data_IF_645181867697
#
_entry.id   IF_645181867697
#
_cell.length_a   1.000
_cell.length_b   1.000
_cell.length_c   1.000
_cell.angle_alpha   90.00
_cell.angle_beta   90.00
_cell.angle_gamma   90.00
#
_symmetry.space_group_name_H-M   'P 1'
#
loop_
_entity.id
_entity.type
_entity.pdbx_description
1 polymer ?
#
# COMPACT_ATOMS: atom_id res chain seq x y z
N UNK A 1 -8.97 -11.99 15.68
CA UNK A 1 -7.04 -12.25 15.25
C UNK A 1 -6.73 -12.82 16.13
N UNK A 2 -6.18 -13.41 15.55
CA UNK A 2 -5.17 -14.64 16.27
C UNK A 2 -4.21 -14.16 16.91
N UNK A 3 -3.49 -13.31 15.98
CA UNK A 3 -2.40 -12.83 16.67
C UNK A 3 -2.52 -11.51 17.54
N UNK A 4 -3.50 -11.44 18.50
CA UNK A 4 -3.77 -10.18 19.86
C UNK A 4 -3.82 -10.80 20.95
N UNK A 5 -3.85 -12.53 21.15
CA UNK A 5 -3.87 -13.27 22.17
C UNK A 5 -2.31 -13.13 23.08
N UNK A 6 -2.50 -12.81 23.91
CA UNK A 6 -1.44 -13.23 25.02
C UNK A 6 -0.96 -14.33 24.80
N UNK A 7 0.06 -14.36 24.94
CA UNK A 7 1.49 -15.96 24.89
C UNK A 7 1.22 -16.81 22.89
N UNK A 8 0.69 -15.87 22.16
CA UNK A 8 0.56 -16.17 20.82
C UNK A 8 2.50 -16.45 20.51
N UNK A 9 2.38 -17.49 19.95
CA UNK A 9 3.64 -18.00 19.23
C UNK A 9 3.69 -18.31 17.71
N UNK A 10 4.46 -17.66 17.18
CA UNK A 10 4.80 -17.86 15.67
C UNK A 10 4.99 -19.52 15.12
N UNK A 11 4.32 -19.68 14.61
CA UNK A 11 4.37 -21.55 14.35
C UNK A 11 5.68 -22.10 13.87
N UNK A 12 6.02 -20.94 12.65
CA UNK A 12 7.47 -20.73 11.95
C UNK A 12 8.29 -20.95 12.69
N UNK A 13 8.60 -19.47 13.04
CA UNK A 13 9.80 -18.40 13.38
C UNK A 13 10.19 -19.07 15.03
N UNK A 14 8.84 -19.36 15.76
CA UNK A 14 9.07 -19.48 17.22
C UNK A 14 8.81 -18.28 17.82
N UNK A 15 8.58 -17.22 17.31
CA UNK A 15 8.64 -15.67 17.81
C UNK A 15 7.35 -15.82 18.79
N UNK A 16 7.67 -14.94 19.92
CA UNK A 16 6.84 -14.48 20.69
C UNK A 16 5.62 -13.43 19.85
N UNK A 17 4.71 -13.30 20.27
CA UNK A 17 3.84 -11.96 19.39
C UNK A 17 4.36 -11.04 20.57
N UNK A 18 4.69 -9.93 19.80
CA UNK A 18 5.14 -8.55 20.90
C UNK A 18 4.41 -7.69 21.10
N UNK A 19 3.34 -8.08 20.81
CA UNK A 19 1.89 -7.17 21.17
C UNK A 19 1.95 -5.68 20.47
N UNK A 20 2.56 -5.68 19.70
CA UNK A 20 3.18 -4.59 18.66
C UNK A 20 2.34 -3.27 18.28
N UNK A 21 1.08 -4.28 18.21
CA UNK A 21 -0.54 -3.43 17.88
C UNK A 21 -1.33 -2.51 18.45
N UNK A 22 -1.36 -1.41 18.31
CA UNK A 22 -1.79 -0.02 19.16
C UNK A 22 -3.32 -0.03 18.79
N UNK A 23 -4.50 0.17 18.96
CA UNK A 23 -5.62 0.93 18.68
C UNK A 23 -5.13 2.82 18.14
N UNK A 24 -5.85 2.28 16.50
CA UNK A 24 -5.30 3.81 16.01
C UNK A 24 -5.42 5.34 17.39
N UNK A 25 -6.23 5.25 17.95
CA UNK A 25 -6.47 6.29 18.71
C UNK A 25 -5.67 6.58 19.97
N UNK A 26 -4.38 5.50 20.00
CA UNK A 26 -3.00 5.94 21.00
C UNK A 26 -2.10 6.66 20.10
N UNK A 27 -2.36 6.73 18.67
CA UNK A 27 -1.74 7.78 18.14
C UNK A 27 -2.09 9.22 17.99
N UNK A 28 -1.13 9.96 18.06
CA UNK A 28 -0.78 11.37 17.84
C UNK A 28 -1.14 11.30 16.22
N UNK A 29 -2.42 11.70 16.15
CA UNK A 29 -2.89 11.88 14.83
C UNK A 29 -1.53 13.22 14.24
N UNK A 30 -1.52 13.95 14.90
CA UNK A 30 -1.34 15.54 13.82
C UNK A 30 0.76 14.74 13.74
N UNK A 31 1.06 13.90 14.12
CA UNK A 31 2.36 13.75 14.53
C UNK A 31 2.79 12.14 13.69
N UNK A 32 1.76 11.73 13.71
CA UNK A 32 1.69 10.23 13.15
C UNK A 32 1.28 10.26 11.98
N UNK A 33 2.26 9.65 10.80
CA UNK A 33 1.94 9.10 9.36
C UNK A 33 1.56 7.55 9.41
N UNK A 34 0.09 7.36 9.10
CA UNK A 34 -0.90 6.28 9.38
C UNK A 34 -0.29 5.85 7.18
N UNK A 35 0.19 4.42 7.53
CA UNK A 35 0.48 3.74 6.27
C UNK A 35 -0.17 2.52 5.67
N UNK A 36 -0.75 2.01 4.92
CA UNK A 36 -1.30 0.96 4.54
C UNK A 36 -0.26 0.37 3.73
N UNK A 37 0.14 -0.82 4.08
CA UNK A 37 1.20 -1.55 3.01
C UNK A 37 0.50 -2.45 2.63
N UNK A 38 0.05 -2.49 1.11
CA UNK A 38 -0.03 -2.79 0.29
C UNK A 38 0.58 -4.31 -0.50
N UNK A 39 0.51 -5.34 -0.44
CA UNK A 39 1.44 -6.23 -0.81
C UNK A 39 1.21 -7.61 -0.92
N UNK A 40 1.85 -8.30 -1.62
CA UNK A 40 1.60 -9.88 -1.92
C UNK A 40 2.59 -10.60 -0.92
N UNK A 41 1.77 -12.00 -0.94
CA UNK A 41 3.00 -12.71 -0.13
C UNK A 41 3.95 -13.68 -0.52
N UNK A 42 5.04 -13.16 -0.79
CA UNK A 42 6.11 -13.62 -1.36
C UNK A 42 6.13 -15.17 -1.49
N UNK A 43 5.62 -15.95 -0.62
CA UNK A 43 5.08 -17.82 -0.63
C UNK A 43 3.57 -17.80 0.07
N UNK A 44 2.65 -17.98 -1.56
CA UNK A 44 1.96 -18.27 -1.04
C UNK A 44 1.44 -19.32 -0.80
N UNK A 45 0.64 -20.27 0.31
CA UNK A 45 0.25 -21.69 0.52
C UNK A 45 -0.42 -22.08 1.58
N UNK A 46 -1.44 -20.95 1.69
CA UNK A 46 -2.34 -21.16 3.16
C UNK A 46 -1.54 -21.43 4.33
N UNK A 47 -1.91 -22.25 5.39
CA UNK A 47 -1.18 -22.84 6.64
C UNK A 47 -0.01 -22.44 6.41
N UNK A 48 1.04 -23.07 5.05
CA UNK A 48 2.20 -22.78 5.18
C UNK A 48 3.29 -22.18 4.19
N UNK A 49 2.27 -21.19 3.58
CA UNK A 49 2.90 -19.80 3.57
C UNK A 49 2.87 -18.62 4.07
N UNK A 50 3.45 -17.31 3.86
CA UNK A 50 4.39 -16.53 4.35
C UNK A 50 4.22 -15.22 3.57
N UNK A 51 3.94 -14.29 4.31
CA UNK A 51 4.37 -12.80 3.56
C UNK A 51 5.95 -12.62 3.17
N UNK A 52 6.48 -13.17 3.95
CA UNK A 52 7.93 -12.28 3.19
C UNK A 52 8.87 -14.19 3.24
N UNK A 53 10.36 -13.41 2.46
CA UNK A 53 10.95 -15.01 2.76
C UNK A 53 11.77 -15.15 4.44
N UNK A 54 12.69 -16.20 3.80
CA UNK A 54 13.56 -16.82 5.22
C UNK A 54 14.47 -15.09 5.88
N UNK A 55 14.65 -14.23 5.12
CA UNK A 55 15.94 -13.18 5.06
C UNK A 55 15.01 -11.91 5.38
N UNK A 56 14.22 -11.60 5.29
CA UNK A 56 12.98 -10.59 5.37
C UNK A 56 12.95 -9.71 4.68
N UNK A 57 13.25 -10.15 3.47
CA UNK A 57 13.33 -9.54 2.31
C UNK A 57 12.07 -7.80 2.43
N UNK A 58 10.98 -8.78 2.20
CA UNK A 58 9.96 -7.85 2.18
C UNK A 58 9.75 -6.29 3.04
N UNK A 59 10.12 -7.39 4.63
CA UNK A 59 10.33 -6.33 5.95
C UNK A 59 11.46 -5.36 5.62
N UNK A 60 12.41 -5.79 5.44
CA UNK A 60 13.76 -4.81 5.15
C UNK A 60 13.39 -3.70 4.40
N UNK A 61 13.17 -3.83 3.11
CA UNK A 61 12.27 -2.82 2.34
C UNK A 61 11.39 -2.04 2.94
N UNK A 62 10.42 -2.75 3.69
CA UNK A 62 9.07 -1.49 3.88
C UNK A 62 10.05 -0.68 5.14
N UNK A 63 10.87 -1.25 6.14
CA UNK A 63 11.76 -0.47 6.79
C UNK A 63 12.44 0.97 6.19
N UNK A 64 13.03 0.55 5.49
CA UNK A 64 13.86 0.65 4.42
C UNK A 64 13.48 2.30 4.19
N UNK A 65 11.90 2.09 3.33
CA UNK A 65 11.18 3.18 3.06
C UNK A 65 10.58 3.77 4.11
N UNK A 66 10.09 3.40 5.83
CA UNK A 66 9.49 4.18 6.00
C UNK A 66 11.04 4.96 6.51
N UNK A 67 11.73 4.72 6.49
CA UNK A 67 13.19 5.56 7.16
C UNK A 67 13.74 6.64 6.15
N UNK A 68 13.27 6.30 4.62
CA UNK A 68 13.30 7.62 3.91
C UNK A 68 12.38 8.43 3.84
N UNK A 69 11.22 8.10 4.28
CA UNK A 69 10.34 8.77 4.65
C UNK A 69 10.42 10.09 5.97
N UNK A 70 10.39 9.12 6.99
CA UNK A 70 10.93 9.81 8.09
C UNK A 70 12.49 10.82 8.01
N UNK A 71 13.67 10.27 7.44
CA UNK A 71 14.94 11.46 7.21
C UNK A 71 14.59 12.34 6.14
N UNK A 72 12.89 12.40 5.71
CA UNK A 72 12.84 13.86 4.63
C UNK A 72 12.86 15.07 5.85
N UNK A 73 13.53 15.94 5.59
CA UNK A 73 13.83 17.29 6.69
C UNK A 73 12.42 17.73 7.38
N UNK A 74 11.54 17.50 6.62
CA UNK A 74 9.92 18.31 7.19
C UNK A 74 9.66 17.16 8.41
N UNK A 75 9.95 15.95 8.21
CA UNK A 75 9.61 14.99 8.99
C UNK A 75 9.93 15.16 10.37
N UNK A 76 11.27 14.59 9.97
CA UNK A 76 12.47 14.72 11.24
C UNK A 76 12.23 16.23 12.25
N UNK A 77 12.04 17.54 11.33
CA UNK A 77 12.08 18.93 12.27
C UNK A 77 10.88 18.76 13.12
N UNK A 78 9.84 18.19 12.14
CA UNK A 78 8.62 18.33 13.23
C UNK A 78 8.18 16.91 13.91
N UNK A 79 9.40 16.22 14.42
CA UNK A 79 9.36 14.77 15.07
C UNK A 79 7.68 14.26 14.77
N UNK A 80 7.81 13.25 13.66
CA UNK A 80 6.80 12.47 13.15
C UNK A 80 7.30 11.68 13.36
N UNK A 81 6.54 10.39 13.60
CA UNK A 81 6.37 8.66 13.39
C UNK A 81 5.60 8.07 12.82
N UNK A 82 5.46 6.82 12.21
CA UNK A 82 5.02 6.11 11.32
C UNK A 82 4.20 5.27 12.21
N UNK A 83 3.06 5.04 11.65
CA UNK A 83 2.09 3.64 11.65
C UNK A 83 2.09 3.08 11.05
N UNK A 84 2.15 1.62 11.18
CA UNK A 84 1.31 0.57 9.65
C UNK A 84 0.36 -0.05 9.67
N UNK A 85 -0.22 -0.04 8.96
CA UNK A 85 -1.24 -1.04 8.81
C UNK A 85 -0.81 -1.84 7.84
N UNK A 86 -0.79 -3.14 8.33
CA UNK A 86 -0.15 -4.21 7.63
C UNK A 86 -1.77 -5.18 6.95
N UNK A 87 -1.32 -5.45 5.67
CA UNK A 87 -3.17 -5.88 5.40
C UNK A 87 -2.80 -7.33 5.84
N UNK A 88 -3.62 -7.98 7.06
CA UNK A 88 -3.82 -9.57 7.62
C UNK A 88 -5.12 -10.43 6.82
N UNK A 89 -5.49 -9.53 5.85
CA UNK A 89 -6.36 -10.27 5.26
C UNK A 89 -5.24 -10.97 4.15
N UNK A 90 -4.34 -10.48 3.83
CA UNK A 90 -3.13 -11.57 2.82
C UNK A 90 -3.19 -13.07 4.03
N UNK A 91 -3.22 -12.92 5.13
CA UNK A 91 -2.72 -13.50 6.06
C UNK A 91 -3.61 -14.78 6.79
N UNK A 92 -4.94 -14.56 6.61
CA UNK A 92 -5.13 -15.71 7.53
C UNK A 92 -6.22 -16.40 6.17
N UNK A 93 -5.91 -16.87 5.29
CA UNK A 93 -7.21 -17.44 4.27
C UNK A 93 -7.27 -18.59 4.71
N UNK A 94 -7.31 -18.90 5.62
CA UNK A 94 -7.98 -20.51 6.78
C UNK A 94 -9.12 -20.29 7.23
N UNK A 95 -9.80 -18.95 7.67
CA UNK A 95 -10.89 -18.81 8.02
C UNK A 95 -11.87 -18.95 6.84
N UNK A 96 -13.21 -19.39 7.38
CA UNK A 96 -14.08 -19.44 6.24
C UNK A 96 -15.02 -18.14 5.53
N UNK A 97 -14.46 -17.10 5.71
CA UNK A 97 -14.54 -15.70 5.07
C UNK A 97 -13.31 -14.75 5.10
N UNK A 98 -12.46 -15.10 4.86
CA UNK A 98 -11.03 -13.95 4.74
C UNK A 98 -11.51 -12.73 4.01
N UNK A 99 -12.24 -12.83 3.05
CA UNK A 99 -12.94 -11.95 2.64
C UNK A 99 -14.11 -10.52 3.59
N UNK A 100 -14.35 -11.07 4.95
CA UNK A 100 -14.75 -10.19 5.28
C UNK A 100 -14.53 -9.11 5.73
N UNK A 101 -13.35 -9.12 6.25
CA UNK A 101 -11.85 -7.72 6.55
C UNK A 101 -12.01 -6.73 5.26
N UNK A 102 -12.02 -7.29 4.10
CA UNK A 102 -12.26 -6.92 2.53
C UNK A 102 -13.47 -5.87 2.82
N UNK A 103 -14.44 -6.39 3.37
CA UNK A 103 -15.72 -5.10 3.19
C UNK A 103 -15.39 -4.00 3.95
N UNK A 104 -14.49 -4.21 4.76
CA UNK A 104 -13.74 -2.96 5.70
C UNK A 104 -12.70 -2.34 4.82
N UNK A 105 -12.14 -2.75 3.71
CA UNK A 105 -10.89 -2.19 3.09
C UNK A 105 -11.43 -0.54 3.01
N UNK A 106 -12.49 -0.20 2.54
CA UNK A 106 -12.67 1.39 1.91
C UNK A 106 -12.37 2.09 3.82
N UNK A 107 -13.08 1.70 4.91
CA UNK A 107 -12.67 1.93 5.98
C UNK A 107 -11.44 2.41 6.65
N UNK A 108 -10.68 1.27 5.87
CA UNK A 108 -9.21 0.94 6.64
C UNK A 108 -8.36 2.66 5.40
N UNK A 109 -8.68 2.09 4.56
CA UNK A 109 -7.85 3.50 3.50
C UNK A 109 -8.19 4.79 3.44
N UNK A 110 -9.72 4.99 4.11
CA UNK A 110 -9.89 6.48 4.79
C UNK A 110 -8.96 6.69 5.56
N UNK A 111 -8.42 6.30 6.80
CA UNK A 111 -7.42 6.35 7.94
C UNK A 111 -6.23 6.26 7.40
N UNK A 112 -5.68 6.00 6.61
CA UNK A 112 -4.35 5.63 5.42
C UNK A 112 -3.63 7.44 6.18
N UNK A 113 -2.35 7.46 5.33
CA UNK A 113 -2.03 8.88 4.67
C UNK A 113 -1.36 8.29 3.56
N UNK A 114 -0.47 7.00 3.51
CA UNK A 114 0.41 6.85 2.21
C UNK A 114 -0.20 5.06 2.29
N UNK A 115 -0.45 4.92 0.54
CA UNK A 115 -0.57 3.46 0.31
C UNK A 115 1.34 2.57 -0.15
N UNK A 116 1.84 2.12 0.54
CA UNK A 116 3.03 1.86 0.18
C UNK A 116 2.90 0.25 -0.09
N UNK A 117 3.34 0.13 -1.19
CA UNK A 117 3.79 -0.74 -2.12
C UNK A 117 5.14 -1.28 -2.38
N UNK A 118 6.08 -2.68 -1.03
CA UNK A 118 7.06 -3.23 -1.26
C UNK A 118 7.16 -4.10 -2.53
N UNK A 119 8.15 -4.16 -2.78
CA UNK A 119 8.54 -4.89 -4.20
C UNK A 119 10.14 -5.73 -4.21
N UNK A 120 9.75 -7.04 -3.39
CA UNK A 120 10.83 -7.77 -3.43
C UNK A 120 11.23 -8.49 -4.89
N UNK A 121 11.80 -7.81 -6.07
CA UNK A 121 12.52 -8.35 -7.04
C UNK A 121 14.25 -8.73 -7.32
N UNK A 122 14.14 -10.61 -7.27
CA UNK A 122 15.52 -10.64 -6.78
C UNK A 122 16.31 -10.53 -8.63
N UNK A 123 15.15 -9.79 -9.51
CA UNK A 123 15.47 -9.80 -11.42
C UNK A 123 15.55 -8.40 -11.42
N UNK A 124 16.06 -7.83 -10.44
CA UNK A 124 15.76 -6.26 -10.54
C UNK A 124 17.29 -5.62 -11.15
N UNK A 125 18.14 -6.05 -12.03
CA UNK A 125 18.91 -5.98 -12.43
C UNK A 125 18.68 -6.05 -13.93
N UNK A 126 17.82 -6.92 -14.49
CA UNK A 126 17.20 -7.34 -15.57
C UNK A 126 16.24 -6.13 -16.68
N UNK A 127 16.26 -4.88 -16.20
CA UNK A 127 15.35 -4.53 -16.29
C UNK A 127 15.75 -2.91 -16.13
N UNK A 128 15.40 -1.98 -17.24
CA UNK A 128 16.02 -0.42 -16.39
C UNK A 128 14.87 0.48 -16.55
N UNK A 129 15.27 1.45 -15.49
CA UNK A 129 14.20 2.76 -15.85
C UNK A 129 14.21 3.27 -17.02
N UNK A 130 13.18 4.04 -17.52
CA UNK A 130 13.16 5.03 -19.03
C UNK A 130 13.89 6.26 -18.84
N UNK A 131 14.75 5.89 -19.81
CA UNK A 131 15.61 6.87 -19.72
C UNK A 131 14.89 8.48 -20.14
N UNK A 132 14.38 8.50 -20.58
CA UNK A 132 13.24 9.91 -20.80
C UNK A 132 12.22 10.01 -19.78
N UNK A 133 12.59 9.60 -18.83
CA UNK A 133 11.67 9.58 -17.28
C UNK A 133 10.34 9.07 -17.96
N UNK A 134 9.68 9.13 -16.91
CA UNK A 134 8.10 8.68 -16.97
C UNK A 134 7.00 8.91 -17.75
N UNK A 135 6.26 8.07 -18.54
CA UNK A 135 5.20 8.33 -19.42
C UNK A 135 3.99 7.25 -18.06
N UNK A 136 4.35 5.95 -17.96
CA UNK A 136 3.18 5.15 -17.41
C UNK A 136 3.94 4.50 -16.69
N UNK A 137 4.22 4.95 -15.29
CA UNK A 137 4.82 4.52 -14.11
C UNK A 137 4.23 3.56 -13.49
N UNK A 138 2.99 2.74 -13.84
CA UNK A 138 2.83 1.23 -13.66
C UNK A 138 2.98 0.34 -14.77
N UNK A 139 3.13 0.88 -16.12
CA UNK A 139 3.46 -0.34 -17.06
C UNK A 139 4.79 -0.08 -17.71
N UNK A 140 5.75 0.71 -16.81
CA UNK A 140 7.27 1.22 -16.96
C UNK A 140 8.14 0.57 -15.79
N UNK A 141 7.23 0.22 -14.75
CA UNK A 141 7.78 -0.21 -13.55
C UNK A 141 8.04 -1.61 -13.82
N UNK A 142 8.95 -2.38 -14.43
CA UNK A 142 9.44 -3.63 -14.94
C UNK A 142 9.62 -4.68 -14.12
N UNK A 143 9.70 -4.34 -12.71
CA UNK A 143 10.10 -5.61 -11.81
C UNK A 143 8.97 -6.18 -11.85
N UNK A 144 9.28 -8.20 -12.15
CA UNK A 144 8.11 -8.99 -12.37
C UNK A 144 7.06 -8.88 -11.26
N UNK A 145 7.63 -9.08 -9.80
CA UNK A 145 6.87 -9.03 -9.11
C UNK A 145 5.91 -8.00 -8.63
N UNK A 146 6.04 -6.83 -9.12
CA UNK A 146 4.82 -5.72 -9.76
C UNK A 146 4.25 -5.49 -10.34
N UNK A 147 4.56 -6.46 -12.04
CA UNK A 147 3.75 -6.48 -13.08
C UNK A 147 2.71 -7.16 -12.44
N UNK A 148 3.00 -8.39 -11.54
CA UNK A 148 2.29 -9.99 -11.12
C UNK A 148 1.19 -9.02 -10.03
N UNK A 149 1.79 -8.06 -9.22
CA UNK A 149 0.86 -7.65 -7.90
C UNK A 149 -0.19 -6.63 -8.72
N UNK A 150 0.33 -5.42 -9.46
CA UNK A 150 -0.43 -4.63 -10.33
C UNK A 150 -1.75 -5.62 -11.22
N UNK A 151 -0.91 -6.62 -12.00
CA UNK A 151 -1.93 -7.10 -12.31
C UNK A 151 -3.94 -7.93 -11.90
N UNK A 152 -3.44 -7.83 -10.75
CA UNK A 152 -4.35 -8.17 -9.27
C UNK A 152 -5.69 -7.03 -9.26
N UNK A 153 -6.79 -7.73 -9.14
CA UNK A 153 -8.23 -7.04 -9.49
C UNK A 153 -7.91 -5.98 -7.34
N UNK A 154 -7.43 -6.70 -6.36
CA UNK A 154 -7.79 -6.27 -5.45
C UNK A 154 -6.83 -4.92 -4.74
N UNK A 155 -5.37 -5.52 -5.39
CA UNK A 155 -4.27 -4.40 -5.52
C UNK A 155 -4.46 -3.60 -6.00
N UNK A 156 -5.49 -3.32 -7.62
CA UNK A 156 -5.57 -2.44 -8.06
C UNK A 156 -6.93 -1.32 -7.08
N UNK A 157 -7.53 -2.18 -6.90
CA UNK A 157 -8.55 -1.74 -5.80
C UNK A 157 -8.20 -0.75 -4.66
N UNK A 158 -7.30 -1.22 -4.10
CA UNK A 158 -6.47 -0.70 -2.84
C UNK A 158 -6.08 0.82 -3.21
N UNK A 159 -5.34 0.70 -4.28
CA UNK A 159 -4.43 2.04 -5.00
C UNK A 159 -5.90 2.68 -5.87
N UNK A 160 -7.27 2.45 -5.99
CA UNK A 160 -8.35 3.10 -6.60
C UNK A 160 -8.65 3.58 -5.63
N UNK A 161 -8.96 3.06 -4.37
CA UNK A 161 -9.83 3.22 -3.12
C UNK A 161 -8.49 4.17 -2.55
N UNK A 162 -7.29 4.65 -2.32
CA UNK A 162 -6.55 5.60 -2.28
C UNK A 162 -6.86 7.01 -3.14
N UNK A 163 -6.65 6.84 -4.42
CA UNK A 163 -6.78 7.60 -5.26
C UNK A 163 -8.37 8.30 -5.06
N UNK A 164 -8.97 8.24 -5.03
CA UNK A 164 -10.64 8.36 -4.67
C UNK A 164 -11.48 8.52 -3.81
N UNK A 165 -10.76 7.95 -2.46
CA UNK A 165 -11.82 8.29 -1.03
C UNK A 165 -10.73 9.85 -0.79
N UNK A 166 -11.36 10.52 0.13
CA UNK A 166 -10.94 11.32 1.06
C UNK A 166 -10.39 11.07 1.98
N UNK A 167 -8.74 11.96 2.27
CA UNK A 167 -8.07 11.78 3.28
C UNK A 167 -8.66 12.31 4.32
N UNK A 168 -8.74 11.75 5.76
CA UNK A 168 -9.37 11.75 6.99
C UNK A 168 -8.53 12.60 7.52
N UNK A 169 -8.96 13.91 8.14
CA UNK A 169 -8.39 14.84 8.48
C UNK A 169 -7.72 16.15 7.60
N UNK A 170 -8.09 15.32 6.34
CA UNK A 170 -8.32 16.58 5.15
C UNK A 170 -6.45 17.49 4.67
N UNK A 171 -7.01 18.81 4.08
CA UNK A 171 -5.35 19.64 4.01
C UNK A 171 -4.87 19.50 5.46
N UNK A 172 -5.10 19.29 6.76
CA UNK A 172 -4.04 19.43 7.74
C UNK A 172 -2.77 18.05 7.59
N UNK A 173 -3.50 16.82 6.41
CA UNK A 173 -2.39 15.93 6.44
C UNK A 173 -1.32 16.21 5.58
N UNK A 174 -1.59 17.21 4.84
CA UNK A 174 -0.61 17.34 3.93
C UNK A 174 0.51 18.04 4.63
N UNK A 175 0.59 18.75 5.92
CA UNK A 175 1.72 19.18 6.16
C UNK A 175 2.57 18.12 6.99
N UNK A 176 2.50 16.34 6.28
CA UNK A 176 3.01 15.53 6.67
C UNK A 176 4.37 15.34 5.25
N UNK A 177 4.30 16.01 4.50
CA UNK A 177 5.14 16.07 3.09
C UNK A 177 5.22 17.56 3.01
N UNK A 178 6.36 17.50 2.14
CA UNK A 178 6.96 18.55 1.67
C UNK A 178 6.25 19.25 0.47
N UNK A 179 6.76 20.39 0.21
CA UNK A 179 5.76 20.98 -1.33
C UNK A 179 5.84 20.45 -2.18
N UNK A 180 4.76 20.39 -3.21
CA UNK A 180 5.35 19.26 -4.78
C UNK A 180 4.30 18.51 -4.97
N UNK A 181 4.54 17.76 -5.70
CA UNK A 181 2.90 16.76 -5.89
C UNK A 181 2.63 15.81 -5.31
N UNK A 182 3.33 15.35 -4.53
CA UNK A 182 2.75 14.40 -2.60
C UNK A 182 1.71 15.23 -2.14
N UNK A 183 2.14 16.53 -1.98
CA UNK A 183 1.40 17.54 -0.81
C UNK A 183 0.01 17.91 -1.75
N UNK A 184 0.54 18.44 -3.04
CA UNK A 184 -0.58 18.62 -3.92
C UNK A 184 -1.91 17.61 -3.93
N UNK A 185 -1.32 16.41 -4.03
CA UNK A 185 -2.20 15.01 -4.19
C UNK A 185 -3.01 15.14 -2.85
N UNK A 186 -2.62 15.10 -1.48
CA UNK A 186 -3.42 15.13 -0.52
C UNK A 186 -4.34 16.07 -0.26
N UNK A 187 -4.05 17.57 -0.67
CA UNK A 187 -4.60 18.92 -0.76
C UNK A 187 -5.80 18.55 -1.86
N UNK A 188 -5.44 17.43 -2.68
CA UNK A 188 -7.00 17.37 -3.63
C UNK A 188 -7.63 16.34 -3.25
N UNK A 189 -7.29 15.90 -1.53
CA UNK A 189 -8.29 14.70 -1.55
C UNK A 189 -7.52 13.43 -1.53
N UNK A 190 -6.85 13.44 -2.04
CA UNK A 190 -6.23 12.11 -2.92
C UNK A 190 -4.78 11.19 -2.27
N UNK A 191 -4.95 10.23 -1.58
CA UNK A 191 -3.93 8.88 -1.61
C UNK A 191 -2.59 9.20 -2.13
N UNK A 192 -1.57 9.23 -1.79
CA UNK A 192 -0.48 8.84 -2.01
C UNK A 192 -0.06 6.96 -2.19
N UNK A 193 0.50 7.05 -3.70
CA UNK A 193 0.77 5.65 -3.85
C UNK A 193 2.29 5.80 -4.12
N UNK A 194 2.68 4.98 -3.31
CA UNK A 194 4.12 4.86 -3.30
C UNK A 194 4.90 3.27 -3.10
N UNK A 195 5.85 3.10 -4.13
CA UNK A 195 6.62 1.76 -4.71
C UNK A 195 7.55 1.96 -4.34
N UNK A 196 8.64 1.15 -2.98
CA UNK A 196 9.59 0.67 -2.82
C UNK A 196 9.82 -0.78 -2.92
N UNK A 197 10.92 -1.23 -4.06
CA UNK A 197 11.60 -2.26 -3.93
C UNK A 197 13.01 -2.66 -4.24
N UNK A 198 13.60 -3.68 -4.50
CA UNK A 198 14.73 -3.83 -4.36
C UNK A 198 15.51 -3.33 -5.17
N UNK A 199 14.92 -2.94 -6.44
CA UNK A 199 16.02 -1.97 -7.25
C UNK A 199 16.08 -0.64 -6.91
N UNK A 200 15.07 0.11 -6.04
CA UNK A 200 15.37 1.60 -4.77
C UNK A 200 16.24 1.45 -4.12
N UNK A 201 16.00 -0.23 -3.15
CA UNK A 201 17.00 0.13 -2.40
C UNK A 201 18.53 -0.43 -2.49
N UNK A 202 19.01 -1.22 -3.48
CA UNK A 202 20.15 -1.18 -4.15
C UNK A 202 20.94 -0.63 -4.22
N UNK A 203 20.10 0.30 -5.37
CA UNK A 203 20.30 2.24 -5.55
C UNK A 203 20.09 2.90 -4.86
N UNK A 204 19.45 2.84 -3.75
CA UNK A 204 19.77 3.58 -2.25
C UNK A 204 18.81 4.83 -2.75
N UNK A 205 17.76 4.46 -4.20
CA UNK A 205 17.02 5.92 -4.07
C UNK A 205 16.05 6.17 -3.10
N UNK A 206 15.53 7.37 -3.40
CA UNK A 206 13.64 7.01 -2.64
C UNK A 206 12.48 6.38 -2.86
N UNK A 207 12.15 5.90 -2.51
CA UNK A 207 10.51 5.59 -2.34
C UNK A 207 9.68 6.37 -3.59
N UNK A 208 9.96 5.58 -4.43
CA UNK A 208 9.28 6.18 -6.00
C UNK A 208 7.16 6.47 -5.45
N UNK A 209 6.65 7.76 -5.90
CA UNK A 209 5.54 8.13 -6.20
C UNK A 209 4.61 7.96 -7.55
N UNK A 210 3.54 7.31 -7.28
CA UNK A 210 2.95 6.93 -8.62
C UNK A 210 1.55 7.63 -8.44
N UNK A 211 1.36 8.34 -9.71
CA UNK A 211 0.43 9.40 -9.97
C UNK A 211 -1.83 8.70 -9.32
N UNK A 212 -1.91 9.00 -8.74
CA UNK A 212 -3.34 8.89 -8.51
C UNK A 212 -3.82 8.10 -9.55
N UNK A 213 -4.61 6.90 -9.18
CA UNK A 213 -5.00 5.91 -10.13
C UNK A 213 -6.28 6.65 -10.57
N UNK A 214 -6.43 7.20 -11.58
CA UNK A 214 -7.83 8.54 -12.29
C UNK A 214 -7.45 8.11 -13.65
N UNK A 215 -8.74 9.01 -14.20
CA UNK A 215 -8.71 9.26 -15.65
C UNK A 215 -8.37 7.51 -16.63
N UNK A 216 -7.20 8.04 -17.30
CA UNK A 216 -6.67 7.32 -18.34
C UNK A 216 -6.18 5.77 -17.29
N UNK A 217 -5.37 6.19 -16.71
CA UNK A 217 -5.40 5.34 -16.30
C UNK A 217 -6.16 3.81 -15.03
N UNK A 218 -7.05 4.90 -14.45
CA UNK A 218 -8.48 4.28 -13.97
C UNK A 218 -8.99 3.13 -15.58
N UNK A 219 -9.05 3.87 -16.54
CA UNK A 219 -9.60 2.89 -17.66
C UNK A 219 -8.82 1.87 -18.11
N UNK A 220 -7.33 1.82 -18.02
CA UNK A 220 -6.73 1.08 -18.57
C UNK A 220 -6.47 -0.12 -17.37
N UNK A 221 -6.12 -0.29 -16.39
CA UNK A 221 -6.64 -0.57 -15.04
C UNK A 221 -7.63 -0.79 -14.08
N UNK A 222 -8.95 -0.72 -14.76
CA UNK A 222 -9.84 -1.15 -13.84
C UNK A 222 -10.01 -2.53 -13.01
N UNK A 223 -9.88 -2.28 -12.41
CA UNK A 223 -9.89 -3.83 -11.30
C UNK A 223 -11.24 -4.69 -12.06
N UNK A 224 -12.08 -4.77 -12.20
CA UNK A 224 -12.88 -5.54 -12.34
C UNK A 224 -13.21 -6.14 -13.96
N UNK A 225 -11.75 -6.27 -14.57
CA UNK A 225 -10.86 -6.98 -15.47
C UNK A 225 -9.86 -7.12 -15.24
N UNK A 226 -9.21 -7.04 -14.21
CA UNK A 226 -7.92 -7.73 -13.77
C UNK A 226 -8.11 -9.11 -12.98
N UNK A 227 -7.33 -9.67 -13.03
CA UNK A 227 -6.82 -11.15 -12.73
C UNK A 227 -7.66 -11.11 -11.02
N UNK A 228 -8.20 -12.15 -10.84
CA UNK A 228 -8.55 -12.37 -9.37
C UNK A 228 -8.25 -13.82 -9.26
N UNK A 229 -7.94 -13.69 -7.49
CA UNK A 229 -7.56 -14.83 -7.12
C UNK A 229 -8.48 -16.24 -6.54
N UNK A 230 -10.08 -15.68 -6.69
CA UNK A 230 -11.41 -15.81 -6.31
C UNK A 230 -12.20 -15.14 -7.03
N UNK A 231 -12.71 -16.23 -8.34
CA UNK A 231 -13.88 -15.38 -9.21
C UNK A 231 -15.26 -14.84 -7.99
N UNK A 232 -15.00 -15.62 -6.80
CA UNK A 232 -16.53 -14.97 -6.14
C UNK A 232 -16.23 -13.97 -5.75
N UNK A 233 -14.75 -13.33 -5.77
CA UNK A 233 -15.10 -12.06 -5.33
C UNK A 233 -15.19 -10.74 -6.21
N UNK A 234 -15.60 -11.10 -7.52
CA UNK A 234 -16.06 -10.32 -8.43
C UNK A 234 -16.73 -9.34 -8.24
N UNK A 235 -18.10 -10.07 -7.62
CA UNK A 235 -19.44 -9.02 -7.15
C UNK A 235 -19.06 -7.98 -6.05
N UNK A 236 -18.05 -8.18 -5.35
CA UNK A 236 -17.54 -7.16 -3.94
C UNK A 236 -16.20 -6.03 -4.94
N UNK A 237 -15.85 -6.95 -5.91
CA UNK A 237 -15.14 -6.32 -6.84
C UNK A 237 -15.34 -4.93 -7.27
N UNK A 238 -16.57 -5.60 -8.10
CA UNK A 238 -17.81 -4.49 -8.87
C UNK A 238 -18.49 -3.39 -8.26
N UNK A 239 -18.81 -3.86 -6.91
CA UNK A 239 -19.71 -3.08 -5.79
C UNK A 239 -19.18 -2.47 -5.25
N UNK A 240 -17.48 -2.06 -5.03
CA UNK A 240 -16.85 -1.35 -4.40
C UNK A 240 -15.98 -0.30 -6.08
N UNK A 241 -15.89 -0.64 -6.61
CA UNK A 241 -15.12 0.12 -7.70
C UNK A 241 -16.27 1.28 -8.18
N UNK A 242 -17.51 0.61 -8.11
CA UNK A 242 -18.76 1.67 -8.71
C UNK A 242 -19.22 2.73 -7.68
N UNK A 243 -19.17 2.53 -6.40
CA UNK A 243 -19.29 3.02 -5.43
C UNK A 243 -17.80 4.30 -5.64
N UNK A 244 -17.30 3.38 -5.58
CA UNK A 244 -15.24 4.60 -5.41
C UNK A 244 -15.64 5.68 -7.04
N UNK A 245 -16.49 5.14 -8.27
CA UNK A 245 -16.47 5.78 -8.94
C UNK A 245 -17.12 7.43 -8.59
N UNK A 246 -18.11 7.51 -8.14
CA UNK A 246 -18.79 8.35 -7.35
C UNK A 246 -18.20 9.66 -6.76
N UNK A 247 -16.97 9.09 -6.12
CA UNK A 247 -16.10 10.08 -5.26
C UNK A 247 -15.08 10.65 -6.21
N UNK A 248 -14.84 10.34 -7.17
CA UNK A 248 -13.74 11.07 -8.50
C UNK A 248 -14.40 12.75 -9.08
N UNK A 249 -13.83 13.23 -8.13
CA UNK A 249 -14.00 14.37 -8.34
C UNK A 249 -13.36 15.24 -10.00
N UNK A 250 -14.21 15.95 -10.18
CA UNK A 250 -13.64 16.75 -12.06
C UNK A 250 -12.22 17.11 -11.17
N UNK A 251 -11.00 17.42 -12.52
CA UNK A 251 -10.09 17.86 -12.20
C UNK A 251 -10.33 19.35 -12.40
N UNK A 252 -10.31 20.49 -11.18
CA UNK A 252 -10.75 21.87 -11.53
C UNK A 252 -8.92 22.00 -12.11
N UNK A 253 -8.93 22.53 -13.18
CA UNK A 253 -7.95 23.05 -14.13
C UNK A 253 -8.14 24.37 -13.50
N UNK A 254 -7.09 24.78 -12.22
CA UNK A 254 -6.95 26.30 -12.70
C UNK A 254 -5.89 26.74 -12.97
#
# INVERSE_FOLDING_TARGET
RRGHKEGFKHRLTGQMNATLCRPKSSFDANKTLFVFVSHRWLSPGGADGHPDDAEGSKHRLVVEAIEKLLKAKHMKEKGWEVALWFDFGCVDQDLENPAAELDELHEIITQVDVVLTPVHDPGHADWEYPDDGWGDQYSEYRAAAFQEYWGRAWCVLEAMSGACMPVEGGAARAEAFEDGAIKNAILAGRRNHIVYGTKESVNRLAPRFFPPLLYSNLKRFHPVSLKLTSEKDRATIVRIAEGLQGHIKPLEVG
#
